data_IF_170922475138
#
_entry.id   IF_170922475138
#
_cell.length_a   1.000
_cell.length_b   1.000
_cell.length_c   1.000
_cell.angle_alpha   90.00
_cell.angle_beta   90.00
_cell.angle_gamma   90.00
#
_symmetry.space_group_name_H-M   'P 1'
#
loop_
_entity.id
_entity.type
_entity.pdbx_description
1 polymer ?
#
# COMPACT_ATOMS: atom_id res chain seq x y z
N UNK A 1 3.77 -20.92 13.82
CA UNK A 1 2.36 -20.33 12.65
C UNK A 1 2.50 -19.04 12.67
N UNK A 2 3.22 -18.58 11.44
CA UNK A 2 2.76 -17.13 11.38
C UNK A 2 1.64 -16.37 10.98
N UNK A 3 1.60 -15.76 12.02
CA UNK A 3 -0.37 -15.19 12.40
C UNK A 3 0.10 -14.20 11.36
N UNK A 4 -1.42 -14.20 10.34
CA UNK A 4 -1.29 -13.01 9.62
C UNK A 4 -2.46 -12.03 10.25
N UNK A 5 -2.33 -10.71 10.71
CA UNK A 5 -3.04 -9.78 11.17
C UNK A 5 -3.28 -9.02 10.31
N UNK A 6 -4.28 -8.67 10.02
CA UNK A 6 -5.49 -7.71 9.43
C UNK A 6 -5.03 -6.39 10.13
N UNK A 7 -5.00 -5.32 9.69
CA UNK A 7 -5.02 -3.78 10.15
C UNK A 7 -5.66 -3.38 9.46
N UNK A 8 -7.18 -2.60 10.39
CA UNK A 8 -8.43 -1.95 9.37
C UNK A 8 -7.76 -0.68 9.42
N UNK A 9 -7.39 0.50 10.12
CA UNK A 9 -7.10 1.80 9.64
C UNK A 9 -6.01 2.07 9.78
N UNK A 10 -5.55 3.21 8.52
CA UNK A 10 -4.01 3.87 8.44
C UNK A 10 -3.55 3.91 9.81
N UNK A 11 -4.29 4.71 10.87
CA UNK A 11 -3.48 4.90 12.20
C UNK A 11 -3.08 4.16 12.89
N UNK A 12 -3.45 2.92 12.70
CA UNK A 12 -3.29 2.05 13.42
C UNK A 12 -1.67 1.28 13.06
N UNK A 13 -1.80 1.27 11.44
CA UNK A 13 -0.89 0.54 11.05
C UNK A 13 0.42 1.43 10.89
N UNK A 14 0.41 2.83 11.41
CA UNK A 14 1.20 3.86 11.21
C UNK A 14 1.59 3.83 12.86
N UNK A 15 1.03 3.45 13.62
CA UNK A 15 1.22 3.28 15.01
C UNK A 15 2.21 2.32 15.13
N UNK A 16 1.73 0.61 14.66
CA UNK A 16 2.51 -0.40 14.29
C UNK A 16 4.18 0.23 13.58
N UNK A 17 4.32 0.90 12.89
CA UNK A 17 5.62 1.19 11.96
C UNK A 17 6.30 2.18 12.96
N UNK A 18 5.78 2.86 13.41
CA UNK A 18 6.34 4.06 14.32
C UNK A 18 6.73 2.92 15.93
N UNK A 19 5.95 2.15 16.24
CA UNK A 19 5.81 1.64 17.71
C UNK A 19 7.23 -0.05 17.56
N UNK A 20 7.17 -0.77 16.41
CA UNK A 20 7.69 -2.31 15.85
C UNK A 20 9.15 -1.71 15.34
N UNK A 21 9.21 -0.44 14.59
CA UNK A 21 10.54 -0.07 13.83
C UNK A 21 11.21 -0.70 12.71
N UNK A 22 10.14 -1.61 11.67
CA UNK A 22 10.75 -2.61 10.96
C UNK A 22 11.73 -2.18 10.12
N UNK A 23 12.64 -3.32 9.82
CA UNK A 23 13.93 -2.58 8.79
C UNK A 23 13.33 -2.35 7.42
N UNK A 24 11.48 -3.23 6.75
CA UNK A 24 11.47 -2.85 5.77
C UNK A 24 10.12 -3.06 5.82
N UNK A 25 9.22 -2.27 4.68
CA UNK A 25 7.62 -2.33 4.46
C UNK A 25 7.50 -3.07 2.90
N UNK A 26 6.88 -3.92 2.85
CA UNK A 26 6.21 -4.50 1.65
C UNK A 26 5.23 -3.76 0.96
N UNK A 27 4.81 -3.69 -0.43
CA UNK A 27 4.03 -3.28 -1.04
C UNK A 27 3.24 -4.39 -1.98
N UNK A 28 1.88 -4.01 -2.30
CA UNK A 28 1.40 -4.49 -3.58
C UNK A 28 0.09 -3.55 -3.81
N UNK A 29 0.41 -3.15 -5.32
CA UNK A 29 -0.55 -2.44 -5.96
C UNK A 29 -1.55 -3.56 -6.77
N UNK A 30 -3.02 -3.41 -5.75
CA UNK A 30 -3.49 -4.38 -6.44
C UNK A 30 -4.08 -4.15 -7.44
N UNK A 31 -4.48 -4.64 -9.04
CA UNK A 31 -5.19 -4.49 -9.99
C UNK A 31 -6.34 -5.45 -10.27
N UNK A 32 -7.42 -4.62 -10.78
CA UNK A 32 -8.71 -5.81 -10.94
C UNK A 32 -8.72 -6.53 -12.32
N UNK A 33 -7.62 -8.09 -12.24
CA UNK A 33 -7.34 -8.84 -13.44
C UNK A 33 -8.49 -9.56 -14.42
N UNK A 34 -9.78 -8.63 -13.97
CA UNK A 34 -10.94 -9.80 -14.45
C UNK A 34 -12.05 -8.23 -15.62
N UNK A 35 -11.08 -7.10 -14.81
CA UNK A 35 -11.76 -5.67 -15.50
C UNK A 35 -10.96 -5.73 -17.01
N UNK A 36 -11.50 -5.29 -18.24
CA UNK A 36 -10.77 -4.69 -19.26
C UNK A 36 -9.28 -3.39 -19.12
N UNK A 37 -10.24 -3.03 -18.19
CA UNK A 37 -9.15 -1.76 -18.07
C UNK A 37 -7.94 -1.73 -16.24
N UNK A 38 -8.24 -3.14 -16.03
CA UNK A 38 -6.94 -3.35 -14.64
C UNK A 38 -6.37 -2.79 -13.40
N UNK A 39 -8.22 -1.90 -13.65
CA UNK A 39 -7.66 -0.36 -12.79
C UNK A 39 -7.68 -0.93 -11.39
N UNK A 40 -6.95 -0.05 -10.65
CA UNK A 40 -6.55 0.16 -9.59
C UNK A 40 -7.63 -0.01 -8.25
N UNK A 41 -7.31 -1.43 -7.22
CA UNK A 41 -8.91 -1.95 -6.57
C UNK A 41 -7.98 -1.52 -5.22
N UNK A 42 -6.83 -1.49 -4.74
CA UNK A 42 -6.32 -1.26 -3.54
C UNK A 42 -4.86 -1.08 -3.67
N UNK A 43 -4.61 -0.55 -2.93
CA UNK A 43 -2.80 -0.55 -1.82
C UNK A 43 -3.12 -1.57 -0.94
N UNK A 44 -2.32 -2.61 -0.99
CA UNK A 44 -1.87 -2.91 0.34
C UNK A 44 -0.30 -2.74 0.78
N UNK A 45 -0.46 -2.81 2.10
CA UNK A 45 0.92 -2.75 3.11
C UNK A 45 0.91 -3.68 3.35
N UNK A 46 2.58 -4.59 3.26
CA UNK A 46 2.46 -5.66 4.43
C UNK A 46 4.33 -5.12 5.58
N UNK A 47 3.71 -5.70 6.66
CA UNK A 47 4.44 -5.28 7.55
C UNK A 47 4.93 -6.69 8.34
N UNK A 48 6.35 -6.76 7.68
CA UNK A 48 6.95 -8.31 8.89
C UNK A 48 7.42 -7.70 10.28
N UNK A 49 6.87 -8.13 11.51
CA UNK A 49 7.32 -8.07 12.47
C UNK A 49 7.43 -8.54 13.74
N UNK A 50 8.33 -9.16 14.62
CA UNK A 50 7.78 -9.94 15.44
C UNK A 50 7.14 -11.14 15.53
N UNK A 51 7.61 -11.83 14.33
CA UNK A 51 7.29 -12.98 13.87
C UNK A 51 5.80 -13.66 13.08
N UNK A 52 5.07 -12.54 12.49
CA UNK A 52 4.01 -11.91 11.83
C UNK A 52 4.02 -10.97 11.00
N UNK A 53 2.94 -10.97 10.00
CA UNK A 53 2.08 -10.35 8.95
C UNK A 53 1.53 -9.46 9.51
N UNK A 54 1.56 -7.98 9.56
CA UNK A 54 0.64 -7.01 9.85
C UNK A 54 0.03 -6.48 8.19
N UNK A 55 -1.08 -6.62 7.86
CA UNK A 55 -1.57 -6.76 6.25
C UNK A 55 -2.21 -4.99 6.67
N UNK A 56 -2.27 -4.23 5.97
CA UNK A 56 -3.04 -3.08 6.12
C UNK A 56 -3.31 -3.01 4.16
N UNK A 57 -4.68 -2.41 3.85
CA UNK A 57 -5.45 -2.25 2.60
C UNK A 57 -5.90 -0.87 2.78
N UNK A 58 -5.89 -0.06 1.79
CA UNK A 58 -6.29 0.89 1.58
C UNK A 58 -7.21 0.84 -0.08
N UNK A 59 -7.73 1.37 -0.30
CA UNK A 59 -8.71 1.86 -1.21
C UNK A 59 -9.12 3.25 -2.26
N UNK A 60 -9.67 2.92 -3.43
CA UNK A 60 -9.57 4.22 -3.98
C UNK A 60 -10.85 4.74 -3.09
N UNK A 61 -10.80 6.44 -3.24
CA UNK A 61 -11.85 6.78 -2.71
C UNK A 61 -13.26 7.11 -3.43
N UNK A 62 -13.93 5.86 -4.29
CA UNK A 62 -15.00 6.35 -4.71
C UNK A 62 -14.58 6.01 -6.40
N UNK A 63 -15.17 7.84 -7.23
CA UNK A 63 -14.79 8.17 -8.27
C UNK A 63 -13.61 9.24 -7.93
N UNK A 64 -12.91 9.55 -6.59
CA UNK A 64 -12.21 10.49 -6.81
C UNK A 64 -10.70 9.68 -7.15
N UNK A 65 -9.97 10.50 -7.60
CA UNK A 65 -8.52 10.18 -7.80
C UNK A 65 -7.43 10.22 -6.62
N UNK A 66 -7.87 9.70 -5.80
CA UNK A 66 -7.04 9.34 -4.27
C UNK A 66 -7.79 8.06 -3.80
N UNK A 67 -6.35 7.62 -3.02
CA UNK A 67 -6.84 6.67 -2.00
C UNK A 67 -7.47 7.32 -0.48
N UNK A 68 -8.12 6.21 -0.06
CA UNK A 68 -9.23 6.67 0.98
C UNK A 68 -8.79 7.28 2.31
N UNK A 69 -7.40 6.66 2.67
CA UNK A 69 -6.90 7.01 4.07
C UNK A 69 -5.50 7.66 3.72
N UNK A 70 -4.70 6.65 3.13
CA UNK A 70 -3.32 7.85 2.75
C UNK A 70 -3.11 8.90 1.90
N UNK A 71 -4.13 9.07 1.44
CA UNK A 71 -4.20 10.53 0.36
C UNK A 71 -3.75 10.32 -0.72
N UNK A 72 -3.05 9.37 -1.26
CA UNK A 72 -2.02 9.08 -2.12
C UNK A 72 -2.76 9.45 -3.70
N UNK A 73 -2.26 10.46 -4.28
CA UNK A 73 -3.04 10.40 -5.33
C UNK A 73 -2.70 9.22 -6.38
N UNK A 74 -4.22 9.23 -6.79
CA UNK A 74 -4.31 7.73 -8.23
C UNK A 74 -4.30 9.03 -9.75
N UNK A 75 -3.58 7.97 -10.67
CA UNK A 75 -3.17 8.33 -11.48
C UNK A 75 -3.74 7.98 -12.43
N UNK A 76 -4.59 8.94 -13.98
CA UNK A 76 -5.02 8.16 -15.09
C UNK A 76 -4.22 8.19 -16.27
N UNK A 77 -3.78 7.01 -16.69
CA UNK A 77 -3.09 6.95 -17.64
C UNK A 77 -3.93 7.15 -19.24
N UNK A 78 -2.89 7.28 -20.61
CA UNK A 78 -3.60 7.44 -21.36
C UNK A 78 -4.63 6.81 -21.80
N UNK A 79 -5.22 5.63 -21.49
CA UNK A 79 -6.00 4.48 -21.74
C UNK A 79 -7.23 4.85 -21.18
N UNK A 80 -7.54 6.14 -19.90
CA UNK A 80 -8.45 6.20 -19.26
C UNK A 80 -8.15 5.34 -17.58
N UNK A 81 -7.12 4.58 -17.53
CA UNK A 81 -7.01 3.44 -16.49
C UNK A 81 -6.20 4.08 -15.09
N UNK A 82 -6.87 3.95 -14.09
CA UNK A 82 -6.74 4.70 -13.12
C UNK A 82 -5.70 3.59 -12.16
N UNK A 83 -4.11 3.93 -11.93
CA UNK A 83 -3.57 3.46 -11.69
C UNK A 83 -2.37 4.32 -10.32
N UNK A 84 -1.80 3.37 -9.33
CA UNK A 84 -0.51 4.11 -8.66
C UNK A 84 0.89 3.75 -9.60
N UNK A 85 1.45 4.60 -9.34
CA UNK A 85 3.04 3.87 -9.63
C UNK A 85 4.09 3.28 -8.35
N UNK A 86 5.02 2.61 -8.89
CA UNK A 86 5.74 2.14 -8.25
C UNK A 86 6.19 3.80 -6.87
N UNK A 87 6.74 4.43 -7.96
CA UNK A 87 7.15 5.65 -6.97
C UNK A 87 6.55 6.54 -6.34
N UNK A 88 4.75 6.65 -6.53
CA UNK A 88 4.31 7.32 -5.61
C UNK A 88 3.93 6.78 -4.25
N UNK A 89 3.71 5.45 -4.20
CA UNK A 89 4.18 4.28 -2.97
C UNK A 89 5.34 4.64 -2.35
N UNK A 90 6.34 4.51 -2.80
CA UNK A 90 7.48 4.73 -2.32
C UNK A 90 7.81 6.20 -1.77
N UNK A 91 7.42 7.23 -2.72
CA UNK A 91 7.44 8.55 -1.85
C UNK A 91 6.54 8.55 -0.60
N UNK A 92 5.36 8.17 -0.94
CA UNK A 92 4.56 8.59 0.60
C UNK A 92 5.40 7.62 1.32
N UNK A 93 5.42 6.47 1.38
CA UNK A 93 6.17 5.37 2.84
C UNK A 93 7.41 6.31 3.02
N UNK A 94 8.42 6.71 2.56
CA UNK A 94 9.39 7.74 2.60
C UNK A 94 9.02 8.61 3.56
N UNK A 95 8.20 9.49 3.16
CA UNK A 95 7.79 10.40 3.63
C UNK A 95 7.12 10.49 4.94
N UNK A 96 6.46 9.48 5.57
CA UNK A 96 5.72 9.10 6.45
C UNK A 96 6.63 7.95 7.51
N UNK A 97 7.70 7.70 7.28
CA UNK A 97 8.03 6.82 7.99
C UNK A 97 9.90 6.76 8.22
N UNK A 98 10.12 8.23 7.11
CA UNK A 98 11.98 8.01 6.84
C UNK A 98 12.47 7.75 5.78
N UNK A 99 13.32 8.61 5.28
CA UNK A 99 14.00 7.81 3.88
C UNK A 99 15.19 6.84 4.12
N UNK A 100 15.43 6.14 5.09
CA UNK A 100 16.00 5.19 5.78
C UNK A 100 15.12 3.69 5.66
N UNK A 101 14.20 3.94 5.33
CA UNK A 101 13.21 2.54 5.48
C UNK A 101 13.13 2.18 4.27
N UNK A 102 13.50 0.48 3.70
CA UNK A 102 13.17 -0.37 3.12
C UNK A 102 12.11 -0.34 2.79
N UNK A 103 11.95 -0.16 1.33
CA UNK A 103 10.72 -0.43 0.71
C UNK A 103 10.58 -0.87 -0.43
N UNK A 104 9.59 -2.39 -0.92
CA UNK A 104 9.85 -3.42 -1.74
C UNK A 104 8.09 -3.56 -1.98
N UNK A 105 8.22 -3.60 -3.65
CA UNK A 105 6.91 -4.08 -4.20
C UNK A 105 7.10 -5.40 -4.71
N UNK A 106 5.88 -5.71 -4.58
CA UNK A 106 5.82 -7.57 -4.16
C UNK A 106 4.62 -8.06 -5.40
N UNK A 107 5.27 -8.34 -6.16
CA UNK A 107 4.94 -9.00 -7.67
C UNK A 107 4.43 -10.30 -7.64
N UNK A 108 3.08 -11.15 -7.60
CA UNK A 108 2.92 -12.33 -7.96
C UNK A 108 2.79 -12.32 -9.57
N UNK A 109 3.49 -13.17 -9.67
CA UNK A 109 3.94 -13.46 -11.26
C UNK A 109 2.92 -14.56 -11.84
#
# INVERSE_FOLDING_TARGET
MSDLVRVRKWTDFRRLVKELKPESIVYSIDQNAMSKTKELTALRLILLARGGYHVYLDFPRGRENVMRETGIQIHVDENGVRCLTDDDVIRFIKCEFGENLKVFSFWTT
#
